data_IF_242192379772
#
_entry.id   IF_242192379772
#
_cell.length_a   1.000
_cell.length_b   1.000
_cell.length_c   1.000
_cell.angle_alpha   90.00
_cell.angle_beta   90.00
_cell.angle_gamma   90.00
#
_symmetry.space_group_name_H-M   'P 1'
#
loop_
_entity.id
_entity.type
_entity.pdbx_description
1 polymer ?
#
# COMPACT_ATOMS: atom_id res chain seq x y z
N UNK A 1 29.19 -15.95 -5.69
CA UNK A 1 28.29 -17.39 -4.95
C UNK A 1 28.42 -18.22 -6.93
N UNK A 2 28.66 -19.59 -6.39
CA UNK A 2 28.85 -20.38 -7.65
C UNK A 2 27.44 -20.36 -7.96
N UNK A 3 27.62 -20.58 -9.55
CA UNK A 3 26.18 -20.70 -10.64
C UNK A 3 25.00 -21.38 -10.14
N UNK A 4 25.43 -22.32 -9.51
CA UNK A 4 24.15 -23.35 -8.87
C UNK A 4 23.31 -22.49 -7.77
N UNK A 5 23.85 -21.70 -6.91
CA UNK A 5 23.30 -20.99 -5.73
C UNK A 5 22.75 -19.82 -6.00
N UNK A 6 23.28 -19.20 -7.47
CA UNK A 6 22.57 -18.30 -8.41
C UNK A 6 21.03 -18.62 -9.09
N UNK A 7 21.31 -19.82 -9.52
CA UNK A 7 20.25 -20.22 -10.09
C UNK A 7 18.46 -20.73 -9.06
N UNK A 8 19.65 -21.20 -8.20
CA UNK A 8 18.64 -21.90 -6.88
C UNK A 8 17.76 -20.34 -6.43
N UNK A 9 18.95 -19.41 -5.68
CA UNK A 9 18.26 -18.22 -5.41
C UNK A 9 16.66 -17.39 -6.66
N UNK A 10 17.49 -17.77 -8.22
CA UNK A 10 16.29 -17.39 -8.83
C UNK A 10 14.92 -18.10 -8.73
N UNK A 11 15.37 -19.26 -8.91
CA UNK A 11 13.95 -19.96 -8.62
C UNK A 11 12.92 -19.82 -7.36
N UNK A 12 13.98 -19.46 -6.21
CA UNK A 12 13.02 -19.17 -5.17
C UNK A 12 12.34 -17.78 -4.87
N UNK A 13 13.01 -16.80 -5.58
CA UNK A 13 12.44 -15.52 -5.88
C UNK A 13 10.88 -15.80 -7.32
N UNK A 14 10.74 -16.75 -7.59
CA UNK A 14 9.63 -17.71 -8.36
C UNK A 14 8.35 -18.08 -7.75
N UNK A 15 9.01 -18.53 -6.44
CA UNK A 15 7.50 -19.14 -5.76
C UNK A 15 6.90 -18.18 -5.13
N UNK A 16 5.66 -18.72 -5.39
CA UNK A 16 4.56 -17.59 -4.40
C UNK A 16 4.38 -18.04 -2.70
N UNK A 17 4.09 -17.54 -1.98
CA UNK A 17 3.53 -17.21 -0.73
C UNK A 17 2.72 -18.72 -0.36
N UNK A 18 2.45 -19.29 0.55
CA UNK A 18 1.42 -20.07 0.71
C UNK A 18 0.06 -19.73 1.79
N UNK A 19 -0.98 -19.49 1.08
CA UNK A 19 -2.41 -19.13 1.40
C UNK A 19 -2.83 -19.34 2.94
N UNK A 20 -3.69 -18.78 3.49
CA UNK A 20 -4.37 -19.86 4.89
C UNK A 20 -5.24 -20.75 4.06
N UNK A 21 -5.79 -21.25 4.62
CA UNK A 21 -6.84 -22.36 4.56
C UNK A 21 -7.95 -21.83 4.30
N UNK A 22 -8.36 -20.95 4.68
CA UNK A 22 -9.36 -19.98 4.32
C UNK A 22 -9.62 -19.16 3.17
N UNK A 23 -8.44 -19.16 2.00
CA UNK A 23 -8.93 -18.33 1.07
C UNK A 23 -8.97 -19.53 0.38
N UNK A 24 -10.24 -19.18 -0.32
CA UNK A 24 -10.65 -20.09 -1.40
C UNK A 24 -10.23 -20.35 -2.54
N UNK A 25 -10.17 -21.60 -3.67
CA UNK A 25 -9.65 -21.66 -4.70
C UNK A 25 -10.28 -20.52 -5.97
N UNK A 26 -9.25 -19.61 -6.70
CA UNK A 26 -9.86 -18.63 -7.67
C UNK A 26 -8.93 -18.50 -8.72
N UNK A 27 -8.92 -18.25 -9.84
CA UNK A 27 -8.26 -17.60 -11.22
C UNK A 27 -8.39 -15.99 -11.50
N UNK A 28 -9.02 -15.09 -10.83
CA UNK A 28 -9.56 -13.28 -10.37
C UNK A 28 -9.78 -12.69 -9.82
N UNK A 29 -10.26 -11.68 -10.06
CA UNK A 29 -10.94 -10.86 -8.85
C UNK A 29 -12.58 -11.15 -8.95
N UNK A 30 -12.79 -12.09 -10.10
CA UNK A 30 -14.12 -12.33 -10.01
C UNK A 30 -14.66 -13.45 -8.76
N UNK A 31 -13.87 -13.76 -8.33
CA UNK A 31 -13.69 -14.81 -7.36
C UNK A 31 -13.73 -14.59 -5.80
N UNK A 32 -12.88 -13.05 -6.13
CA UNK A 32 -12.60 -12.79 -4.27
C UNK A 32 -14.07 -12.82 -3.43
N UNK A 33 -13.78 -12.92 -2.39
CA UNK A 33 -15.13 -13.50 -1.36
C UNK A 33 -15.40 -12.27 -0.69
N UNK A 34 -16.44 -11.88 -0.43
CA UNK A 34 -16.52 -10.97 0.45
C UNK A 34 -16.97 -11.54 2.02
N UNK A 35 -16.09 -11.28 2.78
CA UNK A 35 -15.92 -11.65 4.18
C UNK A 35 -16.85 -10.79 5.50
N UNK A 36 -17.08 -9.75 4.87
CA UNK A 36 -17.74 -8.77 5.77
C UNK A 36 -17.92 -7.34 5.60
N UNK A 37 -19.35 -6.90 5.55
CA UNK A 37 -19.77 -5.48 5.27
C UNK A 37 -19.74 -4.46 6.53
N UNK A 38 -19.19 -3.58 6.39
CA UNK A 38 -19.60 -2.93 7.90
C UNK A 38 -19.26 -1.64 7.34
N UNK A 39 -19.55 -0.34 8.11
CA UNK A 39 -19.90 1.15 7.79
C UNK A 39 -21.27 1.35 8.22
N UNK A 40 -22.01 2.43 7.81
CA UNK A 40 -23.17 2.93 7.25
C UNK A 40 -23.60 2.95 5.77
N UNK A 41 -24.12 1.78 5.84
CA UNK A 41 -24.90 1.98 3.98
C UNK A 41 -25.37 3.56 3.84
N UNK A 42 -25.16 3.86 2.81
CA UNK A 42 -25.51 5.50 2.13
C UNK A 42 -25.99 5.09 1.09
N UNK A 43 -27.17 5.50 1.09
CA UNK A 43 -27.85 5.60 -0.26
C UNK A 43 -27.83 6.69 -0.84
N UNK A 44 -27.27 6.67 -2.14
CA UNK A 44 -26.48 7.87 -2.90
C UNK A 44 -27.76 8.27 -3.70
N UNK A 45 -28.18 9.79 -3.83
CA UNK A 45 -28.54 10.77 -4.73
C UNK A 45 -28.50 9.94 -5.88
N UNK A 46 -29.54 10.17 -6.98
CA UNK A 46 -29.30 9.28 -8.31
C UNK A 46 -28.78 10.50 -9.05
N UNK A 47 -28.32 11.61 -8.75
CA UNK A 47 -28.10 12.71 -9.66
C UNK A 47 -25.96 12.76 -9.43
N UNK A 48 -25.76 11.79 -7.74
CA UNK A 48 -24.47 11.84 -6.99
C UNK A 48 -23.38 12.04 -8.47
N UNK A 49 -22.32 12.70 -8.23
CA UNK A 49 -21.61 13.09 -8.71
C UNK A 49 -20.19 12.30 -8.37
N UNK A 50 -19.04 11.88 -9.28
CA UNK A 50 -18.05 11.06 -9.02
C UNK A 50 -17.38 12.16 -8.49
N UNK A 51 -16.35 11.01 -7.91
CA UNK A 51 -15.22 12.31 -6.90
C UNK A 51 -14.27 12.99 -7.90
N UNK A 52 -14.12 12.99 -9.39
CA UNK A 52 -13.47 14.11 -10.33
C UNK A 52 -14.34 15.28 -10.39
N UNK A 53 -15.70 14.75 -10.39
CA UNK A 53 -16.45 15.99 -10.84
C UNK A 53 -16.41 16.84 -9.63
N UNK A 54 -16.55 16.07 -8.48
CA UNK A 54 -16.64 17.15 -6.87
C UNK A 54 -15.20 17.46 -6.59
N UNK A 55 -14.14 17.00 -6.91
CA UNK A 55 -12.91 17.68 -6.79
C UNK A 55 -12.88 19.24 -7.58
N UNK A 56 -13.09 19.07 -8.69
CA UNK A 56 -13.32 20.29 -9.78
C UNK A 56 -14.11 21.21 -9.50
N UNK A 57 -15.35 20.96 -9.23
CA UNK A 57 -16.49 21.64 -8.60
C UNK A 57 -16.33 22.43 -7.09
N UNK A 58 -15.38 22.04 -6.00
CA UNK A 58 -14.97 22.19 -5.55
C UNK A 58 -13.97 23.19 -5.30
N UNK A 59 -12.75 22.62 -6.25
CA UNK A 59 -11.46 23.06 -6.57
C UNK A 59 -10.47 22.58 -5.25
N UNK A 60 -11.09 21.35 -5.79
CA UNK A 60 -10.28 20.41 -4.55
C UNK A 60 -8.52 19.77 -5.04
N UNK A 61 -8.85 19.22 -6.14
CA UNK A 61 -7.45 18.60 -7.57
C UNK A 61 -7.28 19.18 -8.56
N UNK A 62 -6.74 19.45 -8.84
CA UNK A 62 -6.29 19.73 -10.63
C UNK A 62 -5.54 18.52 -11.16
N UNK A 63 -6.06 17.84 -11.87
CA UNK A 63 -5.52 17.05 -12.72
C UNK A 63 -5.17 17.63 -13.86
N UNK A 64 -5.63 18.35 -14.58
CA UNK A 64 -4.79 19.43 -15.75
C UNK A 64 -2.75 19.90 -15.31
N UNK A 65 -3.20 20.23 -14.38
CA UNK A 65 -2.25 21.10 -13.71
C UNK A 65 -1.06 20.32 -13.18
N UNK A 66 -1.61 18.65 -12.62
CA UNK A 66 -0.86 18.04 -12.81
C UNK A 66 -0.18 17.24 -14.01
N UNK A 67 -1.23 17.45 -15.41
CA UNK A 67 -0.81 16.84 -16.38
C UNK A 67 0.00 17.58 -16.98
N UNK A 68 0.11 19.00 -16.87
CA UNK A 68 1.31 20.05 -17.06
C UNK A 68 2.20 20.28 -16.69
N UNK A 69 2.43 19.70 -14.97
CA UNK A 69 3.66 19.85 -13.97
C UNK A 69 4.84 18.66 -14.74
N UNK A 70 3.69 17.28 -14.83
CA UNK A 70 4.60 16.13 -14.67
C UNK A 70 3.50 14.83 -15.85
N UNK A 71 2.44 14.74 -15.87
CA UNK A 71 1.96 14.20 -16.59
C UNK A 71 0.62 13.73 -16.21
N UNK A 72 0.09 12.47 -16.42
CA UNK A 72 -0.96 11.61 -16.20
C UNK A 72 -0.58 10.91 -14.97
N UNK A 73 -1.53 10.92 -14.32
CA UNK A 73 -1.98 10.52 -12.60
C UNK A 73 -0.72 11.05 -11.91
N UNK A 74 -0.57 12.08 -11.80
CA UNK A 74 0.00 12.87 -11.13
C UNK A 74 -0.68 14.53 -10.72
N UNK A 75 -1.86 14.20 -9.35
CA UNK A 75 -2.93 15.11 -9.34
C UNK A 75 -2.08 16.42 -8.49
N UNK A 76 -2.63 17.32 -8.84
CA UNK A 76 -2.43 18.57 -7.96
C UNK A 76 -3.40 19.02 -6.62
N UNK A 77 -3.29 18.57 -5.70
CA UNK A 77 -4.30 19.06 -4.41
C UNK A 77 -4.35 20.28 -3.87
N UNK A 78 -5.39 21.52 -3.62
CA UNK A 78 -5.23 22.89 -3.94
C UNK A 78 -6.41 22.87 -2.65
N UNK A 79 -5.67 24.08 -1.88
CA UNK A 79 -6.49 24.54 -0.87
C UNK A 79 -7.58 23.61 0.55
N UNK A 80 -8.62 23.71 0.19
CA UNK A 80 -9.23 22.75 0.99
C UNK A 80 -8.68 21.61 0.57
N UNK A 81 -8.67 20.84 -0.30
CA UNK A 81 -8.04 19.31 -0.94
C UNK A 81 -6.97 19.16 0.02
N UNK A 82 -5.93 20.02 -0.09
CA UNK A 82 -4.14 19.84 0.23
C UNK A 82 -4.49 19.58 1.50
N UNK A 83 -5.36 21.08 2.41
CA UNK A 83 -5.47 20.46 3.60
C UNK A 83 -6.59 19.21 4.59
N UNK A 84 -7.18 18.42 3.64
CA UNK A 84 -8.05 17.32 3.63
C UNK A 84 -7.12 16.41 3.80
N UNK A 85 -6.15 15.99 2.61
CA UNK A 85 -5.83 15.33 3.04
C UNK A 85 -4.27 15.27 3.84
N UNK A 86 -4.03 15.94 3.98
CA UNK A 86 -3.10 16.62 5.17
C UNK A 86 -3.67 16.33 6.55
N UNK A 87 -4.56 16.28 6.89
CA UNK A 87 -5.60 16.01 8.16
C UNK A 87 -5.80 14.79 8.09
N UNK A 88 -6.42 13.86 6.94
CA UNK A 88 -6.51 12.59 7.09
C UNK A 88 -5.18 11.57 6.85
N UNK A 89 -3.57 11.68 7.02
CA UNK A 89 -2.58 11.54 6.63
C UNK A 89 -2.17 11.89 8.58
N UNK A 90 -2.35 12.95 8.89
CA UNK A 90 -2.25 13.05 10.23
C UNK A 90 -3.12 12.19 11.20
N UNK A 91 -4.55 12.35 11.05
CA UNK A 91 -5.30 11.47 11.90
C UNK A 91 -5.02 9.70 11.97
N UNK A 92 -4.34 9.31 10.48
CA UNK A 92 -4.04 8.00 10.17
C UNK A 92 -2.63 7.29 11.28
N UNK A 93 -1.82 8.83 11.41
CA UNK A 93 -0.61 8.73 12.04
C UNK A 93 -0.89 8.61 13.52
N UNK A 94 -1.95 9.42 14.09
CA UNK A 94 -1.79 9.64 15.04
C UNK A 94 -3.01 8.34 15.88
N UNK A 95 -3.90 7.86 15.32
CA UNK A 95 -4.78 6.71 15.39
C UNK A 95 -3.58 5.42 15.71
N UNK A 96 -2.55 5.45 14.75
CA UNK A 96 -1.55 4.20 14.89
C UNK A 96 -1.00 4.02 16.02
N UNK A 97 -0.59 5.49 16.42
CA UNK A 97 0.29 5.75 17.37
C UNK A 97 -0.45 5.07 18.76
N UNK A 98 -1.91 5.74 18.85
CA UNK A 98 -2.34 5.45 19.97
C UNK A 98 -2.62 3.67 20.57
N UNK A 99 -2.15 3.32 18.81
CA UNK A 99 -2.60 1.98 19.23
C UNK A 99 -1.08 1.43 19.15
N UNK A 100 -0.20 2.20 19.67
CA UNK A 100 1.03 1.13 20.33
C UNK A 100 2.01 1.04 18.85
N UNK A 101 1.99 1.72 17.44
CA UNK A 101 3.26 1.75 16.87
C UNK A 101 3.55 3.45 16.55
N UNK A 102 5.33 2.99 16.33
CA UNK A 102 5.83 3.64 16.69
C UNK A 102 6.09 4.18 15.07
N UNK A 103 6.00 5.10 15.40
CA UNK A 103 6.37 6.36 13.70
C UNK A 103 7.51 6.23 13.21
N UNK A 104 7.72 6.17 12.22
CA UNK A 104 9.06 5.87 11.44
C UNK A 104 9.00 7.16 10.15
N UNK A 105 9.83 8.10 9.60
CA UNK A 105 10.36 8.69 8.55
C UNK A 105 11.04 8.11 7.76
N UNK A 106 10.60 7.15 6.44
CA UNK A 106 11.68 6.59 6.23
C UNK A 106 12.47 7.49 4.75
N UNK A 107 13.35 7.22 4.48
CA UNK A 107 13.84 7.62 2.76
C UNK A 107 12.56 7.18 2.15
N UNK A 108 11.77 8.20 0.83
CA UNK A 108 11.42 7.93 -0.29
C UNK A 108 12.30 7.04 -1.51
N UNK A 109 13.51 7.29 -1.07
CA UNK A 109 14.22 5.97 -2.35
C UNK A 109 14.92 5.08 -1.61
N UNK A 110 15.18 3.58 -2.22
CA UNK A 110 15.80 2.60 -1.55
C UNK A 110 16.91 2.15 -2.63
N UNK A 111 17.85 1.33 -2.53
CA UNK A 111 18.96 0.78 -3.04
C UNK A 111 17.93 -1.03 -3.62
N UNK A 112 18.71 -1.53 -4.70
CA UNK A 112 17.87 -2.86 -4.96
C UNK A 112 18.15 -4.20 -4.06
N UNK A 113 18.64 -3.90 -3.08
CA UNK A 113 18.87 -4.54 -1.95
C UNK A 113 17.72 -4.79 -1.32
N UNK A 114 17.10 -3.76 -0.99
CA UNK A 114 15.80 -3.21 -0.13
C UNK A 114 14.37 -3.80 -0.93
N UNK A 115 15.00 -3.34 -2.22
CA UNK A 115 13.80 -3.73 -3.13
C UNK A 115 13.56 -5.37 -3.48
N UNK A 116 14.74 -6.17 -3.32
CA UNK A 116 14.79 -7.90 -3.04
C UNK A 116 13.81 -7.97 -1.82
N UNK A 117 14.57 -7.37 -0.55
CA UNK A 117 14.35 -7.50 0.32
C UNK A 117 12.89 -7.89 0.95
N UNK A 118 11.63 -7.12 0.06
CA UNK A 118 10.53 -7.35 -0.03
C UNK A 118 10.03 -7.62 -1.12
N UNK A 119 10.68 -8.60 -1.92
CA UNK A 119 9.98 -8.84 -3.37
C UNK A 119 9.54 -8.04 -4.21
N UNK A 120 9.89 -6.38 -3.98
CA UNK A 120 9.33 -5.80 -4.95
C UNK A 120 10.34 -5.41 -6.25
N UNK A 121 11.59 -6.46 -6.33
CA UNK A 121 12.31 -6.94 -7.41
C UNK A 121 12.47 -8.44 -7.18
N UNK A 122 12.70 -9.28 -8.22
CA UNK A 122 13.10 -8.34 -9.41
C UNK A 122 11.77 -8.08 -10.63
N UNK A 123 11.33 -6.38 -10.71
CA UNK A 123 10.28 -6.25 -11.37
C UNK A 123 9.89 -6.57 -12.54
N UNK A 124 8.93 -7.33 -11.84
CA UNK A 124 8.78 -7.97 -13.62
C UNK A 124 7.34 -7.60 -14.35
N UNK A 125 7.05 -6.74 -13.77
CA UNK A 125 5.40 -6.12 -14.22
C UNK A 125 6.39 -4.95 -14.85
N UNK A 126 7.20 -4.35 -14.32
CA UNK A 126 7.75 -2.92 -14.93
C UNK A 126 7.32 -1.42 -13.57
N UNK A 127 6.68 -1.81 -12.31
CA UNK A 127 6.02 -1.28 -11.82
C UNK A 127 7.15 0.35 -10.84
N UNK A 128 8.20 -0.24 -10.62
CA UNK A 128 8.76 0.80 -10.21
C UNK A 128 9.65 1.42 -10.62
N UNK A 129 9.89 2.60 -10.18
CA UNK A 129 10.54 3.96 -10.94
C UNK A 129 11.85 3.99 -10.83
N UNK A 130 12.53 3.85 -11.82
CA UNK A 130 14.14 3.48 -11.26
C UNK A 130 14.92 5.16 -11.64
N UNK A 131 15.88 5.07 -10.93
CA UNK A 131 16.80 6.25 -11.11
C UNK A 131 17.99 6.11 -11.18
N UNK A 132 18.23 5.22 -12.93
CA UNK A 132 19.58 4.90 -13.26
C UNK A 132 20.97 5.51 -12.82
N UNK A 133 21.31 6.93 -12.67
CA UNK A 133 22.42 7.74 -12.28
C UNK A 133 23.36 7.01 -11.27
N UNK A 134 22.48 6.73 -9.87
CA UNK A 134 22.39 6.52 -8.76
C UNK A 134 22.09 5.17 -8.51
N UNK A 135 21.45 4.41 -9.20
CA UNK A 135 21.35 2.97 -8.75
C UNK A 135 19.91 2.81 -7.85
N UNK A 136 19.24 4.14 -7.53
CA UNK A 136 18.19 3.85 -6.47
C UNK A 136 16.91 3.80 -7.18
N UNK A 137 15.66 3.36 -6.70
CA UNK A 137 14.48 3.09 -6.42
C UNK A 137 13.22 3.68 -6.21
N UNK A 138 12.35 4.55 -6.32
CA UNK A 138 11.79 5.18 -5.77
C UNK A 138 10.76 4.32 -4.89
N UNK A 139 10.19 4.38 -4.19
CA UNK A 139 8.89 3.44 -3.39
C UNK A 139 7.80 3.17 -4.12
N UNK A 140 7.29 1.87 -3.97
CA UNK A 140 6.26 1.84 -4.39
C UNK A 140 4.85 1.70 -3.20
N UNK A 141 5.74 1.63 -1.52
CA UNK A 141 4.89 1.67 -0.41
C UNK A 141 6.13 1.81 0.36
N UNK A 142 5.35 2.80 1.90
CA UNK A 142 6.50 2.59 2.70
C UNK A 142 6.86 1.01 3.52
N UNK A 143 6.49 0.33 3.52
CA UNK A 143 7.03 -1.23 3.81
C UNK A 143 7.58 -1.74 3.25
N UNK A 144 8.77 -1.22 1.65
CA UNK A 144 10.27 -1.42 1.41
C UNK A 144 10.64 -0.66 2.42
N UNK A 145 10.86 0.45 2.70
CA UNK A 145 12.28 0.98 3.67
C UNK A 145 11.87 0.69 5.04
N UNK A 146 10.46 0.30 5.42
CA UNK A 146 10.47 0.24 6.85
C UNK A 146 10.65 -1.58 7.38
N UNK A 147 9.99 -2.52 6.40
CA UNK A 147 10.65 -3.94 6.85
C UNK A 147 12.29 -3.95 6.56
N UNK A 148 12.86 -3.54 6.00
CA UNK A 148 14.12 -3.38 5.63
C UNK A 148 15.16 -2.83 6.91
N UNK A 149 14.39 -2.04 7.23
CA UNK A 149 15.70 -1.57 9.08
C UNK A 149 15.65 -3.15 9.09
N UNK A 150 15.44 -3.90 9.63
CA UNK A 150 15.37 -5.29 10.25
C UNK A 150 16.00 -6.40 9.27
N UNK A 151 16.15 -5.93 7.77
CA UNK A 151 17.11 -7.06 7.00
C UNK A 151 18.47 -7.26 7.62
N UNK A 152 18.76 -8.33 7.99
CA UNK A 152 20.33 -8.79 7.89
C UNK A 152 20.22 -8.79 9.70
N UNK A 153 19.24 -8.42 10.05
CA UNK A 153 19.37 -8.32 11.49
C UNK A 153 18.54 -9.74 12.53
N UNK A 154 18.96 -9.71 13.13
CA UNK A 154 19.02 -11.08 14.57
C UNK A 154 17.88 -10.47 15.44
N UNK A 155 16.47 -10.74 15.38
CA UNK A 155 16.00 -9.79 16.75
C UNK A 155 15.85 -10.71 17.87
N UNK A 156 16.13 -10.64 19.00
CA UNK A 156 15.92 -10.93 20.30
C UNK A 156 13.92 -10.99 20.61
N UNK A 157 13.67 -11.80 21.29
CA UNK A 157 12.11 -12.50 21.39
C UNK A 157 11.54 -11.33 22.18
N UNK A 158 12.43 -10.99 23.06
CA UNK A 158 12.16 -9.62 24.23
C UNK A 158 11.49 -8.27 23.36
N UNK A 159 11.97 -8.10 22.02
CA UNK A 159 11.70 -6.90 20.88
C UNK A 159 10.69 -7.25 20.76
N UNK A 160 9.92 -8.38 20.43
CA UNK A 160 8.84 -8.69 19.66
C UNK A 160 7.48 -8.43 20.79
N UNK A 161 6.38 -7.95 20.03
CA UNK A 161 6.27 -7.36 18.46
C UNK A 161 6.60 -5.86 18.41
N UNK A 162 7.72 -6.15 17.21
CA UNK A 162 8.09 -4.68 16.74
C UNK A 162 6.98 -4.08 15.88
N UNK A 163 6.17 -2.80 15.93
CA UNK A 163 4.93 -2.14 15.28
C UNK A 163 5.38 -1.20 14.90
N UNK A 164 5.83 -0.32 13.51
CA UNK A 164 6.42 0.61 12.60
C UNK A 164 4.94 0.56 12.10
N UNK A 165 4.71 2.44 11.82
CA UNK A 165 3.73 3.20 11.08
C UNK A 165 4.69 4.04 10.38
N UNK A 166 4.42 4.51 9.11
CA UNK A 166 5.11 5.36 8.13
C UNK A 166 4.66 6.08 7.44
N UNK A 167 4.33 7.52 7.34
CA UNK A 167 3.85 8.02 5.67
C UNK A 167 4.99 8.33 4.68
N UNK A 168 4.30 7.76 3.89
CA UNK A 168 5.55 7.84 2.57
C UNK A 168 4.54 8.76 1.71
N UNK A 169 4.97 9.52 0.42
CA UNK A 169 4.71 9.10 -1.14
C UNK A 169 5.14 8.30 -1.79
N UNK A 170 4.39 7.57 -2.45
CA UNK A 170 4.21 6.21 -2.98
C UNK A 170 4.13 6.58 -4.14
N UNK A 171 5.17 5.58 -5.18
CA UNK A 171 5.13 6.10 -6.75
C UNK A 171 5.00 4.90 -7.40
N UNK A 172 4.45 4.56 -8.43
CA UNK A 172 4.22 3.11 -9.14
C UNK A 172 4.12 3.63 -10.65
N UNK A 173 4.23 3.02 -11.72
CA UNK A 173 4.36 3.35 -12.71
C UNK A 173 2.94 3.13 -13.63
N UNK A 174 2.31 1.90 -12.98
CA UNK A 174 1.05 1.63 -13.28
C UNK A 174 0.86 1.14 -14.82
N UNK A 175 1.79 0.35 -14.73
CA UNK A 175 2.09 -0.29 -16.46
C UNK A 175 1.31 -1.01 -16.57
N UNK A 176 0.77 -1.25 -17.67
CA UNK A 176 -0.83 -1.71 -18.32
C UNK A 176 -1.77 -1.35 -18.09
N UNK A 177 -2.10 -0.35 -16.97
CA UNK A 177 -3.59 0.63 -16.55
C UNK A 177 -3.86 1.56 -17.60
N UNK A 178 -5.25 1.14 -18.46
CA UNK A 178 -5.68 1.83 -19.27
C UNK A 178 -6.96 2.18 -18.66
N UNK A 179 -7.82 3.25 -19.64
CA UNK A 179 -9.01 3.34 -19.99
C UNK A 179 -9.64 3.98 -18.61
N UNK A 180 -10.94 3.12 -18.29
CA UNK A 180 -11.44 4.11 -17.41
C UNK A 180 -11.04 4.21 -15.78
N UNK A 181 -10.54 3.42 -15.32
CA UNK A 181 -9.72 3.08 -14.48
C UNK A 181 -8.97 3.61 -13.78
N UNK A 182 -7.94 4.63 -14.60
CA UNK A 182 -6.78 5.76 -14.64
C UNK A 182 -7.96 6.92 -14.58
N UNK A 183 -9.54 7.44 -14.33
CA UNK A 183 -9.41 8.65 -14.36
C UNK A 183 -10.03 8.97 -12.90
N UNK A 184 -9.62 10.00 -12.44
CA UNK A 184 -9.80 10.34 -10.99
C UNK A 184 -8.75 10.07 -9.87
N UNK A 185 -8.53 9.62 -8.92
CA UNK A 185 -7.84 8.96 -7.87
C UNK A 185 -8.00 7.80 -7.72
N UNK A 186 -8.66 7.20 -8.95
CA UNK A 186 -8.72 5.25 -8.20
C UNK A 186 -7.39 4.80 -8.65
N UNK A 187 -6.19 5.06 -9.66
CA UNK A 187 -4.78 4.84 -9.77
C UNK A 187 -4.06 6.56 -10.44
N UNK A 188 -3.35 6.52 -9.93
CA UNK A 188 -2.33 7.55 -9.70
C UNK A 188 -0.92 6.74 -9.85
N UNK A 189 0.40 7.54 -10.55
CA UNK A 189 1.62 7.36 -10.09
C UNK A 189 2.61 7.74 -9.23
N UNK A 190 1.62 8.73 -8.64
CA UNK A 190 2.19 9.50 -7.44
C UNK A 190 1.03 9.41 -6.19
N UNK A 191 1.25 8.90 -4.96
CA UNK A 191 0.24 9.02 -4.24
C UNK A 191 0.53 9.24 -2.57
N UNK A 192 -0.12 9.23 -1.83
CA UNK A 192 0.01 9.41 -0.05
C UNK A 192 0.14 8.06 0.82
N UNK A 193 0.73 7.70 1.40
CA UNK A 193 0.35 6.49 1.91
C UNK A 193 0.95 6.25 3.59
N UNK A 194 -0.51 5.84 4.18
CA UNK A 194 0.05 5.59 5.91
C UNK A 194 0.28 4.10 5.79
N UNK A 195 1.22 3.64 6.56
CA UNK A 195 1.78 1.89 6.52
C UNK A 195 1.58 1.61 7.77
N UNK A 196 1.86 0.52 8.16
CA UNK A 196 1.32 -0.34 9.02
C UNK A 196 2.62 -1.16 8.95
N UNK A 197 3.32 -1.32 9.41
CA UNK A 197 4.58 -2.82 9.24
C UNK A 197 4.74 -3.48 11.27
N UNK A 198 4.13 -4.44 11.02
CA UNK A 198 4.16 -5.32 12.44
C UNK A 198 5.06 -6.85 12.01
N UNK A 199 6.30 -7.19 12.82
CA UNK A 199 6.78 -8.12 12.91
C UNK A 199 6.88 -8.73 14.19
N UNK A 200 6.03 -9.94 14.13
CA UNK A 200 5.92 -10.81 15.48
C UNK A 200 6.37 -11.92 15.19
N UNK A 201 6.48 -12.55 16.33
CA UNK A 201 6.46 -14.31 16.47
C UNK A 201 5.85 -15.21 15.18
N UNK A 202 5.86 -16.30 14.49
CA UNK A 202 5.24 -17.06 13.92
C UNK A 202 3.75 -18.04 14.05
N UNK A 203 3.63 -17.93 15.43
CA UNK A 203 2.76 -18.34 16.10
C UNK A 203 1.82 -17.28 16.50
N UNK A 204 2.07 -15.97 16.55
CA UNK A 204 1.17 -15.04 16.87
C UNK A 204 0.67 -14.34 15.16
N UNK A 205 1.57 -14.68 14.26
CA UNK A 205 1.07 -14.07 13.16
C UNK A 205 -0.33 -13.79 12.49
N UNK A 206 -1.04 -15.14 12.86
CA UNK A 206 -2.35 -14.60 12.40
C UNK A 206 -3.57 -13.75 13.32
N UNK A 207 -2.66 -13.41 14.13
CA UNK A 207 -3.73 -12.87 15.37
C UNK A 207 -2.84 -11.37 15.14
N UNK A 208 -1.73 -10.74 15.15
CA UNK A 208 -1.12 -10.00 14.42
C UNK A 208 -1.94 -9.16 13.46
N UNK A 209 -2.21 -10.22 12.18
CA UNK A 209 -2.69 -9.80 10.97
C UNK A 209 -4.01 -9.31 10.78
N UNK A 210 -5.31 -9.95 12.31
CA UNK A 210 -6.42 -9.70 12.74
C UNK A 210 -6.50 -8.30 13.08
N UNK A 211 -5.71 -8.27 14.19
CA UNK A 211 -5.28 -7.04 14.87
C UNK A 211 -5.18 -6.10 14.08
N UNK A 212 -4.31 -6.24 13.05
CA UNK A 212 -4.02 -4.75 11.65
C UNK A 212 -5.28 -4.52 11.05
N UNK A 213 -6.11 -5.81 10.63
CA UNK A 213 -7.61 -5.14 10.10
C UNK A 213 -8.63 -4.75 11.09
N UNK A 214 -8.56 -4.88 12.01
CA UNK A 214 -9.64 -4.11 13.35
C UNK A 214 -8.85 -2.84 13.34
N UNK A 215 -7.50 -2.37 13.31
CA UNK A 215 -7.57 -1.08 13.35
C UNK A 215 -7.72 -0.42 12.04
N UNK A 216 -7.83 -1.06 10.98
CA UNK A 216 -8.19 -0.36 9.79
C UNK A 216 -9.89 -0.54 9.86
N UNK A 217 -10.02 -1.50 10.21
CA UNK A 217 -12.16 -1.26 9.98
C UNK A 217 -12.15 -0.12 11.65
N UNK A 218 -11.58 0.16 12.45
CA UNK A 218 -11.85 1.43 13.16
C UNK A 218 -11.63 2.48 12.39
N UNK A 219 -10.88 2.69 12.03
CA UNK A 219 -10.15 3.76 11.37
C UNK A 219 -11.82 4.47 10.09
N UNK A 220 -12.29 3.19 9.35
CA UNK A 220 -12.88 3.40 8.23
C UNK A 220 -14.53 3.86 9.07
N UNK A 221 -14.58 3.31 10.00
CA UNK A 221 -15.62 3.51 11.21
C UNK A 221 -15.85 5.01 12.07
N UNK A 222 -14.49 5.33 12.14
CA UNK A 222 -14.12 6.78 12.86
C UNK A 222 -14.52 7.37 11.82
N UNK A 223 -14.30 7.56 10.50
CA UNK A 223 -15.08 7.94 9.29
C UNK A 223 -15.88 8.06 8.73
N UNK A 224 -16.76 7.27 9.31
CA UNK A 224 -18.10 7.15 8.91
C UNK A 224 -18.42 5.90 7.59
N UNK A 225 -17.37 5.59 7.03
CA UNK A 225 -17.16 5.13 5.65
C UNK A 225 -17.74 3.94 5.48
N UNK A 226 -18.77 3.41 4.34
CA UNK A 226 -19.04 2.04 4.56
C UNK A 226 -17.96 1.55 3.63
N UNK A 227 -17.62 0.19 4.19
CA UNK A 227 -16.56 -0.99 3.67
C UNK A 227 -17.07 -2.12 3.19
N UNK A 228 -16.48 -2.76 2.87
CA UNK A 228 -16.52 -4.51 2.33
C UNK A 228 -15.14 -4.85 2.83
N UNK A 229 -14.90 -5.70 3.74
CA UNK A 229 -13.51 -7.05 3.57
C UNK A 229 -13.62 -7.94 2.60
N UNK A 230 -12.59 -7.86 1.62
CA UNK A 230 -12.40 -8.69 0.45
C UNK A 230 -11.49 -10.29 0.85
N UNK A 231 -11.38 -11.16 0.70
CA UNK A 231 -10.65 -12.31 0.75
C UNK A 231 -10.03 -12.19 -0.88
N UNK A 232 -8.96 -11.71 -0.83
CA UNK A 232 -8.54 -11.62 -2.33
C UNK A 232 -7.61 -13.04 -2.84
N UNK A 233 -7.92 -13.25 -4.24
CA UNK A 233 -7.16 -14.59 -4.09
C UNK A 233 -5.81 -14.14 -4.94
N UNK A 234 -6.13 -12.98 -5.50
CA UNK A 234 -5.00 -12.86 -6.45
C UNK A 234 -3.83 -12.07 -6.27
N UNK A 235 -3.90 -11.54 -4.95
CA UNK A 235 -2.64 -10.75 -3.94
C UNK A 235 -1.89 -11.85 -2.98
N UNK A 236 -2.21 -13.17 -3.12
CA UNK A 236 -1.46 -14.40 -2.85
C UNK A 236 -0.29 -14.55 -2.91
N UNK A 237 0.21 -14.11 -4.01
CA UNK A 237 1.37 -14.01 -5.14
C UNK A 237 2.59 -12.98 -4.81
N UNK A 238 1.76 -11.96 -3.71
CA UNK A 238 2.84 -11.00 -3.03
C UNK A 238 3.38 -11.57 -1.62
N UNK A 239 5.19 -11.68 -2.25
CA UNK A 239 6.03 -12.42 -0.97
C UNK A 239 5.69 -11.14 0.02
N UNK A 240 5.36 -11.65 1.57
CA UNK A 240 5.60 -10.58 2.49
C UNK A 240 6.21 -11.29 3.42
#
# INVERSE_FOLDING_TARGET
MTQAATDMQNVLYTIPNIPYDSVPEGVGAEDNVVEKMGGMETELPKDALPHWELAKKYDLIDFDLGVKITGAGFPVYKGKGAQLQRALINFFLDEARKSGYTEIMPPTVVNAASGYGTGQLPDKEGQMYHCEVDDLYLIPTAEVPVTNIYRDVILEEKQLPIMNCAYTQCFRREAGSYGKDVRGLNRLHEFSKVELVRIDKPEHSKQSHQEMLDHVEGLLQKLELPYRILLSLIHIYEPT
#
